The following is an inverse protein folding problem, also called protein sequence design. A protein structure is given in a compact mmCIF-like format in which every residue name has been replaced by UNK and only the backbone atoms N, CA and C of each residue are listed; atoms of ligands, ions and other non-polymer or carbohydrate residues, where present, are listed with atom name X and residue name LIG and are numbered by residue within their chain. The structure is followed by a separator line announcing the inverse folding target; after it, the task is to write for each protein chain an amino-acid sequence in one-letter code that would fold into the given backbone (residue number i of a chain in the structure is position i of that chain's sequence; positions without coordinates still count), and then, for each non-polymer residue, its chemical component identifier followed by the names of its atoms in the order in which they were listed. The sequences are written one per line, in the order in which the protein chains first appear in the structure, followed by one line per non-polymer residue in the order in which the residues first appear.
data_IF_234839512425
#
_entry.id   IF_234839512425
#
_cell.length_a   1.000
_cell.length_b   1.000
_cell.length_c   1.000
_cell.angle_alpha   90.00
_cell.angle_beta   90.00
_cell.angle_gamma   90.00
#
_symmetry.space_group_name_H-M   'P 1'
#
loop_
_entity.id
_entity.type
_entity.pdbx_description
1 polymer ?
#
# COMPACT_ATOMS: atom_id res chain seq x y z
N UNK A 1 14.63 -25.70 -27.28
CA UNK A 1 13.96 -25.31 -26.42
C UNK A 1 14.64 -23.57 -26.04
N UNK A 2 14.11 -22.49 -26.05
CA UNK A 2 14.83 -21.52 -26.21
C UNK A 2 14.90 -21.19 -24.41
N UNK A 3 16.31 -21.68 -23.73
CA UNK A 3 16.46 -21.52 -21.99
C UNK A 3 17.01 -20.11 -21.97
N UNK A 4 17.05 -19.53 -22.35
CA UNK A 4 16.83 -17.78 -21.95
C UNK A 4 15.87 -17.18 -21.35
N UNK A 5 15.13 -17.50 -22.29
CA UNK A 5 13.48 -17.00 -22.41
C UNK A 5 13.02 -17.68 -20.64
N UNK A 6 13.02 -19.10 -20.66
CA UNK A 6 12.56 -19.15 -19.53
C UNK A 6 13.30 -19.09 -18.74
N UNK A 7 14.40 -18.35 -17.99
CA UNK A 7 15.41 -17.95 -17.60
C UNK A 7 15.11 -16.60 -16.92
N UNK A 8 14.42 -16.15 -17.90
CA UNK A 8 14.74 -14.41 -17.75
C UNK A 8 12.48 -14.62 -16.98
N UNK A 9 12.02 -15.26 -17.53
CA UNK A 9 10.63 -15.61 -17.27
C UNK A 9 11.09 -15.91 -15.38
N UNK A 10 11.35 -16.99 -15.06
CA UNK A 10 11.67 -17.39 -13.86
C UNK A 10 12.09 -15.79 -12.94
N UNK A 11 13.17 -14.94 -13.71
CA UNK A 11 13.90 -14.27 -12.54
C UNK A 11 12.64 -12.80 -12.47
N UNK A 12 11.76 -12.79 -13.51
CA UNK A 12 10.53 -11.86 -13.51
C UNK A 12 9.68 -11.79 -12.44
N UNK A 13 9.30 -13.70 -11.88
CA UNK A 13 8.61 -13.97 -11.39
C UNK A 13 9.20 -13.81 -10.41
N UNK A 14 10.56 -14.63 -9.45
CA UNK A 14 10.88 -14.28 -8.23
C UNK A 14 10.83 -12.49 -7.94
N UNK A 15 11.39 -11.44 -9.31
CA UNK A 15 11.10 -10.48 -8.76
C UNK A 15 9.57 -9.70 -8.08
N UNK A 16 8.62 -10.22 -8.78
CA UNK A 16 7.41 -9.96 -8.02
C UNK A 16 7.07 -10.90 -7.21
N UNK A 17 7.87 -11.98 -6.60
CA UNK A 17 7.41 -12.59 -5.22
C UNK A 17 6.74 -13.51 -5.54
N UNK A 18 5.81 -14.08 -6.98
CA UNK A 18 4.79 -14.73 -7.31
C UNK A 18 5.84 -16.33 -7.45
N UNK A 19 6.70 -16.94 -7.06
CA UNK A 19 7.33 -18.56 -7.42
C UNK A 19 6.80 -18.97 -6.02
N UNK A 20 5.96 -18.44 -5.15
CA UNK A 20 5.03 -19.48 -4.14
C UNK A 20 3.42 -19.24 -4.38
N UNK A 21 3.12 -20.02 -4.51
CA UNK A 21 1.27 -19.52 -4.47
C UNK A 21 1.04 -18.60 -3.65
N UNK A 22 -0.17 -17.55 -3.68
CA UNK A 22 -0.66 -16.78 -3.26
C UNK A 22 -1.86 -17.08 -2.65
N UNK A 23 -1.78 -17.06 -1.34
CA UNK A 23 -3.40 -17.13 -0.84
C UNK A 23 -4.40 -16.01 -0.88
N UNK A 24 -5.78 -16.31 -2.09
CA UNK A 24 -6.54 -15.36 -2.31
C UNK A 24 -7.19 -15.04 -1.19
N UNK A 25 -7.58 -15.44 0.14
CA UNK A 25 -8.06 -14.92 0.91
C UNK A 25 -6.98 -14.48 2.40
N UNK A 26 -5.67 -14.08 1.73
CA UNK A 26 -4.64 -12.88 2.59
C UNK A 26 -5.38 -11.48 2.28
N UNK A 27 -5.35 -10.74 3.84
CA UNK A 27 -5.69 -9.79 4.34
C UNK A 27 -4.91 -8.72 3.35
N UNK A 28 -5.92 -7.89 2.15
CA UNK A 28 -4.97 -7.13 1.90
C UNK A 28 -4.44 -5.84 2.43
N UNK A 29 -3.22 -5.47 2.39
CA UNK A 29 -2.39 -4.43 3.02
C UNK A 29 -3.40 -3.24 3.42
N UNK A 30 -4.80 -2.28 2.37
CA UNK A 30 -5.63 -1.93 2.98
C UNK A 30 -6.29 -2.10 4.16
N UNK A 31 -6.30 -2.90 4.73
CA UNK A 31 -7.08 -3.40 5.95
C UNK A 31 -6.18 -3.03 7.03
N UNK A 32 -4.83 -3.49 7.24
CA UNK A 32 -3.82 -3.25 7.92
C UNK A 32 -3.86 -1.99 8.16
N UNK A 33 -3.83 -1.08 7.01
CA UNK A 33 -3.27 0.27 7.04
C UNK A 33 -4.64 0.59 8.00
N UNK A 34 -5.46 0.43 7.66
CA UNK A 34 -6.73 1.05 8.52
C UNK A 34 -6.97 0.83 9.94
N UNK A 35 -6.61 -0.56 10.21
CA UNK A 35 -6.30 -0.89 11.66
C UNK A 35 -4.79 0.27 12.64
N UNK A 36 -3.98 0.52 11.80
CA UNK A 36 -2.48 0.79 12.25
C UNK A 36 -3.35 2.32 12.62
N UNK A 37 -4.24 3.33 11.85
CA UNK A 37 -4.85 4.46 11.85
C UNK A 37 -5.67 4.58 13.04
N UNK A 38 -6.69 3.76 13.08
CA UNK A 38 -7.36 3.59 14.19
C UNK A 38 -6.91 3.15 15.82
N UNK A 39 -6.17 2.49 15.63
CA UNK A 39 -4.80 2.31 16.92
C UNK A 39 -4.13 3.67 17.10
N UNK A 40 -2.86 4.49 16.11
CA UNK A 40 -2.47 5.73 16.17
C UNK A 40 -3.85 6.59 16.90
N UNK A 41 -4.93 6.70 16.01
CA UNK A 41 -5.90 7.70 16.34
C UNK A 41 -6.48 7.69 18.13
N UNK A 42 -6.68 6.05 19.20
CA UNK A 42 -6.54 5.47 20.19
C UNK A 42 -5.43 6.52 21.15
N UNK A 43 -3.98 6.43 20.17
CA UNK A 43 -2.89 6.38 20.99
C UNK A 43 -2.54 7.82 21.21
N UNK A 44 -3.51 8.55 20.42
CA UNK A 44 -3.33 10.31 20.74
C UNK A 44 -4.37 10.78 22.06
N UNK A 45 -5.42 9.60 21.85
CA UNK A 45 -6.63 9.82 22.75
C UNK A 45 -5.96 9.32 24.22
N UNK A 46 -5.55 8.61 24.40
CA UNK A 46 -4.40 7.71 25.65
C UNK A 46 -3.10 8.79 26.02
N UNK A 47 -2.63 9.94 25.34
CA UNK A 47 -2.01 10.69 25.44
C UNK A 47 -0.45 10.02 24.89
N UNK A 48 -0.39 9.04 24.55
CA UNK A 48 0.74 8.31 24.09
C UNK A 48 1.85 8.79 22.82
N UNK A 49 1.13 9.32 21.81
CA UNK A 49 0.94 10.43 20.61
C UNK A 49 0.49 11.60 20.90
N UNK A 50 1.39 12.86 20.43
CA UNK A 50 0.26 13.78 20.06
C UNK A 50 -0.26 14.21 18.64
N UNK A 51 -1.41 14.99 18.79
CA UNK A 51 -1.64 15.18 17.55
C UNK A 51 -1.32 15.16 16.26
N UNK A 52 -0.01 15.70 16.34
CA UNK A 52 0.85 16.36 15.29
C UNK A 52 1.85 15.25 14.06
N UNK A 53 1.73 14.03 14.83
CA UNK A 53 2.06 12.76 14.56
C UNK A 53 1.68 12.26 13.80
N UNK A 54 0.14 12.26 13.94
CA UNK A 54 -1.01 11.71 13.02
C UNK A 54 -1.57 12.94 11.85
N UNK A 55 -0.98 14.00 11.72
CA UNK A 55 -2.23 15.06 11.24
C UNK A 55 -1.36 14.67 9.57
N UNK A 56 -0.44 14.28 9.55
CA UNK A 56 0.13 13.77 8.22
C UNK A 56 -0.54 12.02 7.53
N UNK A 57 -1.45 11.60 7.75
CA UNK A 57 -1.81 10.28 7.65
C UNK A 57 -2.32 10.67 6.48
N UNK A 58 -2.05 10.24 5.25
CA UNK A 58 -2.56 10.17 4.02
C UNK A 58 -2.92 8.80 3.42
N UNK A 59 -3.95 8.94 2.28
CA UNK A 59 -4.20 7.51 2.17
C UNK A 59 -4.26 8.01 0.53
N UNK A 60 -2.78 6.35 0.31
CA UNK A 60 -3.52 6.02 -0.88
C UNK A 60 -4.17 5.09 -1.31
N UNK A 61 -4.84 5.05 -2.40
CA UNK A 61 -5.61 4.54 -3.50
C UNK A 61 -5.43 4.24 -4.87
N UNK A 62 -6.05 3.13 -5.27
CA UNK A 62 -6.05 3.25 -6.81
C UNK A 62 -7.14 4.03 -7.79
N UNK A 63 -7.55 4.48 -8.57
CA UNK A 63 -8.53 4.96 -9.56
C UNK A 63 -8.68 4.41 -10.59
N UNK A 64 -9.78 4.64 -11.12
CA UNK A 64 -10.46 3.80 -12.08
C UNK A 64 -9.87 3.78 -13.47
N UNK A 65 -8.92 4.68 -13.67
CA UNK A 65 -7.69 4.70 -14.63
C UNK A 65 -6.14 3.91 -14.33
N UNK A 66 -6.21 2.79 -13.34
CA UNK A 66 -5.44 2.24 -12.76
C UNK A 66 -4.28 3.26 -12.14
N UNK A 67 -4.28 4.19 -12.18
CA UNK A 67 -2.94 5.49 -11.69
C UNK A 67 -3.18 5.27 -9.85
N UNK A 68 -2.29 5.34 -9.19
CA UNK A 68 -2.17 5.84 -7.95
C UNK A 68 -2.44 7.02 -7.31
N UNK A 69 -3.15 7.12 -6.46
CA UNK A 69 -3.77 9.11 -5.75
C UNK A 69 -3.37 8.93 -4.21
N UNK A 70 -3.17 9.77 -3.98
CA UNK A 70 -2.97 10.22 -2.39
C UNK A 70 -4.03 11.07 -2.26
N UNK A 71 -4.50 10.69 -1.40
CA UNK A 71 -5.63 11.69 -0.74
C UNK A 71 -5.23 12.41 0.99
N UNK A 72 -4.98 13.47 0.53
CA UNK A 72 -4.90 14.64 2.13
C UNK A 72 -5.91 14.65 2.84
N UNK A 73 -5.61 14.82 4.09
CA UNK A 73 -6.59 15.32 5.44
C UNK A 73 -7.37 16.55 4.89
N UNK A 74 -7.41 17.39 4.36
CA UNK A 74 -8.38 18.42 2.80
C UNK A 74 -9.19 18.09 2.03
N UNK A 75 -8.99 16.70 1.99
CA UNK A 75 -9.73 15.94 0.80
C UNK A 75 -9.25 16.34 -0.10
N UNK A 76 -7.83 17.24 -0.75
CA UNK A 76 -7.20 16.73 -2.10
C UNK A 76 -6.67 15.77 -2.34
N UNK A 77 -7.13 15.36 -3.68
CA UNK A 77 -6.05 14.23 -4.22
C UNK A 77 -5.31 14.69 -5.08
N UNK A 78 -3.98 14.34 -4.88
CA UNK A 78 -2.72 13.99 -6.20
C UNK A 78 -2.24 12.85 -6.58
N UNK A 79 -2.28 12.89 -8.13
CA UNK A 79 -1.64 11.50 -8.83
C UNK A 79 -0.06 11.36 -8.40
N UNK A 80 0.26 10.32 -8.14
CA UNK A 80 1.79 9.57 -7.59
C UNK A 80 2.24 9.10 -8.36
N UNK A 81 2.01 8.77 -9.78
CA UNK A 81 2.37 8.35 -10.78
C UNK A 81 3.20 9.26 -12.11
N UNK A 82 3.28 10.47 -11.67
CA UNK A 82 3.88 11.22 -12.29
C UNK A 82 5.24 12.06 -11.32
N UNK A 83 6.18 11.44 -10.57
CA UNK A 83 7.08 11.95 -9.36
C UNK A 83 8.25 11.12 -9.66
#
# INVERSE_FOLDING_TARGET
MDTKALREKVLDLAIRGKLVPQDPNDEPASVLLKKIREQKKQMVKDGELKAKDIKNDTIIFKGDDNLHYEQFADATVKCIEDE
#
